data_IF_559799776006
#
_entry.id   IF_559799776006
#
_cell.length_a   1.000
_cell.length_b   1.000
_cell.length_c   1.000
_cell.angle_alpha   90.00
_cell.angle_beta   90.00
_cell.angle_gamma   90.00
#
_symmetry.space_group_name_H-M   'P 1'
#
loop_
_entity.id
_entity.type
_entity.pdbx_description
1 polymer ?
#
# COMPACT_ATOMS: atom_id res chain seq x y z
N UNK A 1 -6.74 8.02 5.23
CA UNK A 1 -5.60 7.49 4.62
C UNK A 1 -5.19 6.08 4.99
N UNK A 2 -5.12 5.60 5.81
CA UNK A 2 -4.33 4.47 6.28
C UNK A 2 -6.04 3.45 6.42
N UNK A 3 -6.88 3.77 6.50
CA UNK A 3 -8.37 3.16 6.83
C UNK A 3 -9.25 3.04 4.91
N UNK A 4 -8.56 3.77 4.32
CA UNK A 4 -9.22 3.43 3.44
C UNK A 4 -7.96 2.65 2.45
N UNK A 5 -6.97 2.71 2.46
CA UNK A 5 -5.82 1.47 2.62
C UNK A 5 -6.37 -0.25 3.02
N UNK A 6 -6.73 -0.20 4.19
CA UNK A 6 -6.82 -1.18 4.48
C UNK A 6 -8.35 -1.81 4.14
N UNK A 7 -9.03 -1.06 3.74
CA UNK A 7 -10.60 -1.28 2.93
C UNK A 7 -10.11 -1.63 1.13
N UNK A 8 -9.47 -0.95 0.51
CA UNK A 8 -8.99 -1.85 -0.71
C UNK A 8 -7.92 -2.74 -0.61
N UNK A 9 -7.54 -3.47 0.30
CA UNK A 9 -6.76 -4.66 0.74
C UNK A 9 -7.84 -5.40 1.31
N UNK A 10 -8.88 -4.98 1.43
CA UNK A 10 -10.50 -5.92 2.39
C UNK A 10 -9.72 -6.54 3.14
N UNK A 11 -8.90 -5.92 4.13
CA UNK A 11 -8.66 -5.93 5.69
C UNK A 11 -7.79 -7.32 5.43
N UNK A 12 -7.52 -8.04 4.88
CA UNK A 12 -6.78 -9.51 4.48
C UNK A 12 -5.07 -9.08 4.67
N UNK A 13 -4.44 -9.70 6.40
CA UNK A 13 -3.27 -9.62 5.77
C UNK A 13 -2.50 -10.77 4.82
N UNK A 14 -1.66 -10.60 4.00
CA UNK A 14 -1.21 -11.26 3.03
C UNK A 14 -1.94 -11.47 1.69
N UNK A 15 -2.73 -10.64 1.26
CA UNK A 15 -3.43 -10.05 -0.79
C UNK A 15 -2.38 -9.47 -1.03
N UNK A 16 -1.83 -9.86 -2.11
CA UNK A 16 -1.04 -8.72 -2.66
C UNK A 16 -1.66 -7.65 -3.42
N UNK A 17 -1.07 -6.36 -3.61
CA UNK A 17 -2.30 -5.99 -4.57
C UNK A 17 -1.50 -4.64 -5.48
N UNK A 18 -1.28 -4.46 -6.66
CA UNK A 18 -0.40 -3.45 -7.18
C UNK A 18 -0.84 -2.07 -6.88
N UNK A 19 0.52 -0.97 -7.11
CA UNK A 19 0.42 -0.08 -6.96
C UNK A 19 -0.64 0.95 -7.72
N UNK A 20 -0.61 0.44 -8.86
CA UNK A 20 -1.35 0.84 -9.52
C UNK A 20 -3.08 1.21 -9.60
N UNK A 21 -3.20 -0.18 -8.88
CA UNK A 21 -4.75 -0.15 -8.33
C UNK A 21 -5.25 -0.26 -7.15
N UNK A 22 -4.08 0.45 -5.85
CA UNK A 22 -4.19 1.15 -5.03
C UNK A 22 -4.06 2.54 -5.52
N UNK A 23 -3.85 3.03 -6.79
CA UNK A 23 -3.67 4.15 -7.04
C UNK A 23 -4.96 4.87 -7.91
N UNK A 24 -5.84 3.72 -8.41
CA UNK A 24 -7.03 3.58 -8.93
C UNK A 24 -8.19 3.81 -8.26
N UNK A 25 -7.95 2.89 -6.67
CA UNK A 25 -8.89 2.86 -6.05
C UNK A 25 -9.00 4.15 -5.00
N UNK A 26 -8.35 4.89 -4.96
CA UNK A 26 -8.28 6.26 -4.30
C UNK A 26 -8.19 7.34 -5.09
N UNK A 27 -8.60 6.99 -6.47
CA UNK A 27 -8.56 8.18 -7.11
C UNK A 27 -7.33 9.46 -7.63
N UNK A 28 -6.24 8.48 -7.19
CA UNK A 28 -4.73 9.12 -7.55
C UNK A 28 -4.18 8.84 -8.84
N UNK A 29 -3.15 9.85 -9.10
CA UNK A 29 -2.61 9.80 -10.53
C UNK A 29 -1.75 8.74 -10.20
N UNK A 30 -0.72 8.29 -10.89
CA UNK A 30 0.10 7.11 -10.56
C UNK A 30 1.11 7.81 -10.13
N UNK A 31 1.89 8.66 -10.19
CA UNK A 31 3.06 9.26 -9.76
C UNK A 31 2.46 9.48 -7.81
N UNK A 32 1.40 10.16 -7.78
CA UNK A 32 1.04 10.50 -6.54
C UNK A 32 0.46 8.75 -5.90
N UNK A 33 0.31 8.24 -6.60
CA UNK A 33 -0.35 6.73 -5.49
C UNK A 33 0.87 6.36 -5.40
N UNK A 34 2.51 6.12 -6.66
CA UNK A 34 3.47 5.79 -6.22
C UNK A 34 4.12 6.34 -4.88
N UNK A 35 4.06 7.64 -4.49
CA UNK A 35 4.86 8.00 -3.63
C UNK A 35 4.06 8.03 -2.25
N UNK A 36 2.63 8.10 -2.56
CA UNK A 36 2.14 7.18 -1.21
C UNK A 36 2.01 6.46 -0.92
N UNK A 37 2.28 5.43 -2.05
CA UNK A 37 2.86 3.72 -1.13
C UNK A 37 3.86 3.78 -0.87
N UNK A 38 5.00 4.88 -1.28
CA UNK A 38 6.06 4.22 -1.02
C UNK A 38 6.49 5.13 0.87
N UNK A 39 5.55 6.26 0.93
CA UNK A 39 5.38 7.01 2.31
C UNK A 39 5.12 5.66 3.33
N UNK A 40 3.97 4.67 2.80
CA UNK A 40 3.81 4.14 3.65
C UNK A 40 4.34 2.74 3.82
N UNK A 41 4.97 2.14 2.44
CA UNK A 41 5.97 1.25 3.28
C UNK A 41 7.10 1.46 4.04
N UNK A 42 7.55 2.83 4.52
CA UNK A 42 8.69 3.54 4.79
C UNK A 42 8.12 3.49 6.77
N UNK A 43 6.91 3.70 6.28
CA UNK A 43 6.34 3.68 7.80
C UNK A 43 5.70 2.28 8.52
N UNK A 44 6.18 1.52 7.86
CA UNK A 44 5.80 0.41 8.21
C UNK A 44 4.47 -0.43 8.29
N UNK A 45 3.69 0.23 6.79
CA UNK A 45 1.98 0.11 6.77
C UNK A 45 1.90 -1.08 5.73
N UNK A 46 2.62 -1.59 4.75
CA UNK A 46 3.47 -2.06 3.72
C UNK A 46 4.37 -3.05 3.46
N UNK A 47 4.57 -3.80 3.31
CA UNK A 47 5.58 -5.26 2.81
C UNK A 47 5.23 -4.85 1.04
N UNK A 48 6.57 -4.35 0.48
CA UNK A 48 6.75 -4.60 -0.85
C UNK A 48 7.56 -5.89 -0.90
N UNK A 49 7.52 -5.91 -2.70
CA UNK A 49 7.30 -7.02 -3.43
C UNK A 49 8.18 -6.50 -4.26
N UNK A 50 9.45 -6.52 -4.15
CA UNK A 50 10.78 -5.90 -5.78
C UNK A 50 11.07 -4.34 -5.87
N UNK A 51 12.26 -4.18 -6.39
CA UNK A 51 12.66 -2.39 -6.45
C UNK A 51 12.59 -2.80 -7.88
N UNK A 52 12.17 -1.47 -8.36
CA UNK A 52 10.66 -0.65 -7.63
C UNK A 52 9.56 -2.04 -7.63
N UNK A 53 8.45 -1.48 -6.58
CA UNK A 53 8.02 -2.02 -5.63
C UNK A 53 6.32 -2.18 -6.73
N UNK A 54 6.21 -3.16 -7.01
CA UNK A 54 5.17 -3.31 -8.20
C UNK A 54 3.84 -3.99 -7.37
N UNK A 55 4.10 -4.62 -6.37
CA UNK A 55 3.19 -4.81 -5.70
C UNK A 55 3.24 -4.89 -4.37
N UNK A 56 2.06 -4.72 -3.25
CA UNK A 56 2.45 -4.37 -2.06
C UNK A 56 1.39 -5.27 -1.22
N UNK A 57 1.57 -5.64 0.02
CA UNK A 57 0.81 -6.07 1.26
C UNK A 57 0.79 -5.12 2.58
N UNK A 58 -0.65 -5.29 2.83
CA UNK A 58 -0.69 -4.53 4.18
C UNK A 58 0.39 -5.32 5.51
N UNK A 59 1.33 -4.67 5.64
CA UNK A 59 2.06 -5.30 7.12
C UNK A 59 0.90 -5.84 8.39
N UNK A 60 1.33 -6.54 8.84
CA UNK A 60 0.89 -7.63 10.05
C UNK A 60 1.64 -6.85 11.17
N UNK A 61 2.90 -6.05 10.99
CA UNK A 61 3.42 -5.51 12.21
C UNK A 61 2.59 -4.06 11.97
N UNK A 62 1.77 -3.61 13.08
CA UNK A 62 0.91 -2.33 13.33
C UNK A 62 2.21 -1.68 13.38
N UNK A 63 1.78 0.16 12.88
CA UNK A 63 2.87 0.99 13.16
C UNK A 63 3.83 0.97 13.88
N UNK A 64 5.29 0.94 14.04
CA UNK A 64 5.84 1.17 15.39
C UNK A 64 5.58 2.70 16.13
N UNK A 65 5.22 2.13 16.99
CA UNK A 65 4.89 3.78 18.04
C UNK A 65 5.51 4.71 18.32
#
# INVERSE_FOLDING_TARGET
MREDLVRVTRGRPCHWVTVRDIAQRLGLGDEVGEAAVRRAIEQGWFVADGEPPHSVRLSVAGPAT
#
